data_IF_109208218975
#
_entry.id   IF_109208218975
#
_cell.length_a   1.000
_cell.length_b   1.000
_cell.length_c   1.000
_cell.angle_alpha   90.00
_cell.angle_beta   90.00
_cell.angle_gamma   90.00
#
_symmetry.space_group_name_H-M   'P 1'
#
loop_
_entity.id
_entity.type
_entity.pdbx_description
1 polymer ?
#
# COMPACT_ATOMS: atom_id res chain seq x y z
N UNK A 1 12.57 -23.09 -20.46
CA UNK A 1 11.46 -23.72 -19.44
C UNK A 1 10.25 -22.86 -19.27
N UNK A 2 9.04 -22.85 -19.54
CA UNK A 2 7.78 -22.63 -19.32
C UNK A 2 7.75 -22.38 -17.84
N UNK A 3 7.93 -21.22 -16.99
CA UNK A 3 7.35 -21.80 -15.31
C UNK A 3 5.89 -22.49 -15.18
N UNK A 4 5.73 -22.53 -14.23
CA UNK A 4 4.85 -23.62 -13.65
C UNK A 4 4.05 -22.67 -13.43
N UNK A 5 2.55 -22.79 -14.37
CA UNK A 5 1.32 -22.09 -14.28
C UNK A 5 0.52 -21.89 -13.06
N UNK A 6 1.13 -22.78 -12.15
CA UNK A 6 0.41 -22.91 -10.79
C UNK A 6 0.79 -22.49 -9.53
N UNK A 7 2.38 -22.11 -9.43
CA UNK A 7 3.53 -21.15 -9.09
C UNK A 7 2.82 -19.80 -9.46
N UNK A 8 3.15 -19.10 -10.71
CA UNK A 8 2.83 -18.29 -11.10
C UNK A 8 1.02 -17.20 -10.44
N UNK A 9 0.33 -18.33 -11.18
CA UNK A 9 -1.27 -18.25 -9.99
C UNK A 9 -1.29 -17.69 -8.66
N UNK A 10 -0.29 -18.76 -8.18
CA UNK A 10 -0.40 -18.39 -6.61
C UNK A 10 0.59 -16.87 -6.00
N UNK A 11 1.72 -16.85 -7.29
CA UNK A 11 2.22 -15.81 -6.89
C UNK A 11 1.57 -14.33 -7.17
N UNK A 12 0.61 -14.24 -8.46
CA UNK A 12 -0.44 -13.25 -8.68
C UNK A 12 -1.46 -12.74 -7.45
N UNK A 13 -1.89 -14.18 -6.72
CA UNK A 13 -3.12 -14.09 -5.67
C UNK A 13 -2.63 -13.45 -4.58
N UNK A 14 -1.18 -14.06 -4.04
CA UNK A 14 -0.46 -13.22 -3.11
C UNK A 14 -0.44 -12.14 -3.15
N UNK A 15 0.13 -11.71 -4.07
CA UNK A 15 0.69 -10.40 -4.46
C UNK A 15 -0.38 -9.31 -4.51
N UNK A 16 -1.36 -9.57 -5.12
CA UNK A 16 -3.18 -9.09 -5.11
C UNK A 16 -3.55 -8.97 -3.73
N UNK A 17 -3.66 -9.88 -2.78
CA UNK A 17 -3.97 -9.61 -1.76
C UNK A 17 -3.38 -8.24 -0.64
N UNK A 18 -2.02 -8.78 -0.94
CA UNK A 18 -0.92 -7.77 -0.41
C UNK A 18 -1.15 -5.90 -1.03
N UNK A 19 -1.68 -5.69 -2.07
CA UNK A 19 -2.11 -4.91 -2.83
C UNK A 19 -3.15 -4.54 -2.34
N UNK A 20 -4.37 -5.44 -2.32
CA UNK A 20 -6.28 -5.08 -1.73
C UNK A 20 -5.88 -4.47 -0.42
N UNK A 21 -4.97 -5.18 0.78
CA UNK A 21 -4.70 -5.27 2.08
C UNK A 21 -4.19 -3.32 2.00
N UNK A 22 -3.21 -3.44 1.61
CA UNK A 22 -2.21 -2.29 1.11
C UNK A 22 -4.02 -0.88 1.08
N UNK A 23 -4.11 -1.17 -0.41
CA UNK A 23 -5.27 -0.57 -0.74
C UNK A 23 -6.26 0.00 0.41
N UNK A 24 -6.78 -0.99 1.10
CA UNK A 24 -7.54 -0.71 2.34
C UNK A 24 -6.92 -0.11 3.35
N UNK A 25 -5.87 -0.18 3.78
CA UNK A 25 -4.97 0.59 4.79
C UNK A 25 -4.64 2.34 4.54
N UNK A 26 -4.39 2.39 2.92
CA UNK A 26 -4.58 4.11 2.37
C UNK A 26 -5.57 4.63 2.46
N UNK A 27 -7.31 3.79 2.32
CA UNK A 27 -8.06 4.48 2.26
C UNK A 27 -8.21 4.80 3.82
N UNK A 28 -8.30 3.61 4.47
CA UNK A 28 -8.51 3.96 6.17
C UNK A 28 -7.54 5.38 7.03
N UNK A 29 -6.25 5.46 5.90
CA UNK A 29 -5.43 6.48 6.22
C UNK A 29 -6.26 7.84 6.07
N UNK A 30 -6.52 7.91 4.54
CA UNK A 30 -7.04 8.86 4.22
C UNK A 30 -8.45 9.14 5.07
N UNK A 31 -9.60 8.39 4.84
CA UNK A 31 -10.55 8.46 6.33
C UNK A 31 -10.25 9.19 7.65
N UNK A 32 -9.11 8.70 8.08
CA UNK A 32 -8.51 9.23 9.47
C UNK A 32 -8.71 11.04 9.17
N UNK A 33 -7.81 11.06 8.12
CA UNK A 33 -7.86 12.69 7.90
C UNK A 33 -6.54 13.16 8.54
N UNK A 34 -6.18 14.19 8.79
CA UNK A 34 -5.28 14.88 10.02
C UNK A 34 -5.60 14.77 11.45
N UNK A 35 -4.87 14.48 11.81
CA UNK A 35 -4.80 15.01 13.71
C UNK A 35 -3.74 15.18 14.28
N UNK A 36 -3.63 16.21 15.26
CA UNK A 36 -2.79 16.23 16.22
C UNK A 36 -1.85 15.56 16.37
N UNK A 37 -0.44 15.81 16.10
CA UNK A 37 0.70 14.89 16.49
C UNK A 37 1.11 13.53 17.30
N UNK A 38 0.47 14.37 18.57
CA UNK A 38 0.30 13.82 19.85
C UNK A 38 -0.79 12.65 20.42
N UNK A 39 -1.64 12.46 19.08
CA UNK A 39 -2.77 12.19 19.44
C UNK A 39 -2.40 10.49 18.47
N UNK A 40 -3.61 9.29 19.66
CA UNK A 40 -3.81 7.94 19.27
C UNK A 40 -4.37 8.19 17.39
N UNK A 41 -4.85 8.81 16.90
CA UNK A 41 -5.15 8.78 15.74
C UNK A 41 -3.97 9.08 14.52
N UNK A 42 -3.74 9.84 15.47
CA UNK A 42 -2.08 10.81 14.62
C UNK A 42 -0.78 9.25 14.62
N UNK A 43 -0.89 8.68 15.24
CA UNK A 43 0.36 7.21 15.40
C UNK A 43 -0.76 6.49 14.48
N UNK A 44 -1.76 5.91 14.95
CA UNK A 44 -2.54 4.72 14.00
C UNK A 44 -2.51 5.08 12.23
N UNK A 45 -2.72 6.18 11.96
CA UNK A 45 -2.46 6.94 10.39
C UNK A 45 -0.96 6.69 9.94
N UNK A 46 0.05 6.94 10.85
CA UNK A 46 1.44 6.35 10.63
C UNK A 46 1.15 5.03 10.51
N UNK A 47 1.05 4.50 11.31
CA UNK A 47 0.84 3.27 11.43
C UNK A 47 0.33 2.15 9.79
N UNK A 48 -0.57 2.63 9.59
CA UNK A 48 -1.42 2.15 8.26
C UNK A 48 -0.57 2.75 7.18
N UNK A 49 -0.21 4.01 6.95
CA UNK A 49 0.55 4.21 5.93
C UNK A 49 1.84 3.45 5.90
N UNK A 50 2.11 3.37 6.83
CA UNK A 50 3.80 2.66 6.92
C UNK A 50 3.36 1.38 6.63
N UNK A 51 2.50 0.59 7.33
CA UNK A 51 2.18 -0.64 6.73
C UNK A 51 2.00 -0.91 4.93
N UNK A 52 0.98 0.14 4.73
CA UNK A 52 0.42 0.09 3.31
C UNK A 52 1.94 0.37 2.33
N UNK A 53 2.94 0.66 2.96
CA UNK A 53 4.17 1.32 2.22
C UNK A 53 4.70 -0.03 2.21
N UNK A 54 4.65 -0.66 3.18
CA UNK A 54 5.44 -1.86 3.65
C UNK A 54 4.92 -2.97 2.52
N UNK A 55 4.01 -2.97 2.43
CA UNK A 55 2.99 -4.20 1.45
C UNK A 55 3.43 -3.86 -0.03
N UNK A 56 3.78 -2.63 -0.80
CA UNK A 56 4.33 -1.80 -2.05
C UNK A 56 5.58 -2.49 -2.13
N UNK A 57 6.41 -2.04 -1.19
CA UNK A 57 7.78 -2.47 -1.68
C UNK A 57 8.01 -4.05 -1.67
N UNK A 58 7.04 -4.70 -0.93
CA UNK A 58 7.39 -6.30 -1.38
C UNK A 58 6.83 -6.74 -2.71
N UNK A 59 5.46 -6.14 -3.03
CA UNK A 59 5.58 -6.08 -4.24
C UNK A 59 5.93 -5.73 -5.22
N UNK A 60 6.77 -4.82 -4.95
CA UNK A 60 7.39 -4.43 -6.47
C UNK A 60 8.84 -4.32 -6.20
N UNK A 61 9.49 -5.62 -5.36
CA UNK A 61 10.41 -5.95 -5.24
C UNK A 61 11.14 -6.55 -6.44
N UNK A 62 12.36 -5.51 -7.21
CA UNK A 62 12.83 -6.39 -8.27
C UNK A 62 14.14 -7.18 -8.18
N UNK A 63 13.98 -8.00 -7.01
CA UNK A 63 15.40 -8.37 -6.43
C UNK A 63 14.79 -10.40 -7.50
N UNK A 64 15.49 -10.71 -8.11
CA UNK A 64 15.66 -12.10 -8.97
C UNK A 64 15.15 -13.15 -8.21
N UNK A 65 15.16 -13.31 -7.18
CA UNK A 65 14.81 -14.10 -6.14
C UNK A 65 13.19 -13.87 -5.38
N UNK A 66 12.76 -12.73 -5.28
CA UNK A 66 11.25 -12.01 -4.89
C UNK A 66 10.15 -12.78 -5.90
N UNK A 67 9.15 -13.41 -5.52
CA UNK A 67 8.09 -13.80 -5.92
C UNK A 67 6.98 -12.54 -6.66
N UNK A 68 7.92 -11.43 -6.22
CA UNK A 68 6.87 -10.06 -6.52
C UNK A 68 6.27 -9.97 -7.82
N UNK A 69 5.74 -8.92 -8.20
CA UNK A 69 5.34 -8.53 -9.66
C UNK A 69 5.95 -8.43 -10.70
N UNK A 70 7.35 -8.17 -10.37
CA UNK A 70 8.65 -8.69 -11.46
C UNK A 70 8.23 -9.79 -11.97
N UNK A 71 8.51 -10.83 -10.96
CA UNK A 71 8.32 -12.36 -11.09
C UNK A 71 7.71 -12.74 -12.00
N UNK A 72 6.43 -12.27 -12.25
CA UNK A 72 4.95 -12.54 -12.81
C UNK A 72 4.97 -12.09 -14.25
N UNK A 73 5.58 -10.40 -14.13
CA UNK A 73 5.93 -10.08 -15.32
C UNK A 73 7.00 -10.58 -16.04
N UNK A 74 8.40 -11.03 -15.67
CA UNK A 74 9.23 -11.80 -16.71
C UNK A 74 8.48 -13.32 -16.78
N UNK A 75 8.08 -13.65 -16.17
CA UNK A 75 7.35 -14.98 -16.68
C UNK A 75 6.90 -15.13 -17.47
N UNK A 76 5.43 -13.97 -18.05
CA UNK A 76 4.47 -13.98 -19.00
C UNK A 76 4.66 -12.42 -20.09
N UNK A 77 6.07 -12.35 -20.29
CA UNK A 77 6.30 -10.92 -20.82
C UNK A 77 4.77 -10.62 -22.28
N UNK A 78 5.00 -11.66 -22.76
CA UNK A 78 3.99 -11.33 -23.77
C UNK A 78 2.88 -10.93 -23.17
N UNK A 79 2.47 -11.66 -22.39
CA UNK A 79 0.63 -11.16 -21.90
C UNK A 79 0.71 -10.08 -20.84
N UNK A 80 1.97 -9.45 -20.22
CA UNK A 80 2.11 -8.56 -19.62
C UNK A 80 2.59 -7.13 -19.92
N UNK A 81 2.72 -7.17 -21.71
CA UNK A 81 2.76 -6.20 -22.50
C UNK A 81 0.91 -5.92 -22.56
N UNK A 82 0.65 -6.64 -23.02
CA UNK A 82 -0.84 -6.86 -23.59
C UNK A 82 -1.92 -5.96 -22.22
N UNK A 83 -1.18 -6.34 -20.89
CA UNK A 83 -1.82 -6.28 -19.80
C UNK A 83 -1.42 -5.02 -19.58
N UNK A 84 -0.31 -4.31 -19.58
CA UNK A 84 -0.01 -3.28 -19.39
C UNK A 84 -0.65 -1.78 -20.33
N UNK A 85 -0.51 -2.65 -21.34
CA UNK A 85 -1.71 -1.80 -22.75
C UNK A 85 -3.18 -1.66 -22.05
N UNK A 86 -3.49 -2.80 -21.48
CA UNK A 86 -4.92 -2.72 -21.06
C UNK A 86 -4.80 -1.88 -19.58
N UNK A 87 -4.24 -1.32 -19.05
CA UNK A 87 -3.87 -0.54 -17.80
C UNK A 87 -3.80 0.52 -18.34
N UNK A 88 -3.35 0.97 -20.00
CA UNK A 88 -3.09 2.23 -19.89
C UNK A 88 -1.69 2.59 -19.41
N UNK A 89 -0.44 1.89 -19.11
CA UNK A 89 1.10 1.98 -18.29
C UNK A 89 2.31 1.40 -19.36
N UNK A 90 3.20 1.74 -18.73
CA UNK A 90 4.49 1.24 -19.48
C UNK A 90 5.10 0.43 -18.61
N UNK A 91 6.06 -0.06 -18.48
CA UNK A 91 7.07 -0.58 -18.19
C UNK A 91 8.16 0.22 -17.36
N UNK A 92 8.45 1.67 -18.22
CA UNK A 92 8.78 2.96 -17.24
C UNK A 92 8.23 3.27 -16.01
N UNK A 93 7.11 3.41 -16.27
CA UNK A 93 5.93 3.87 -15.03
C UNK A 93 6.19 2.87 -13.95
N UNK A 94 6.13 1.36 -14.06
CA UNK A 94 6.45 0.28 -13.16
C UNK A 94 8.10 0.62 -12.58
N UNK A 95 9.10 0.88 -13.30
CA UNK A 95 10.11 0.40 -12.97
C UNK A 95 10.61 1.90 -11.90
N UNK A 96 9.87 3.27 -12.63
CA UNK A 96 9.86 4.69 -11.99
C UNK A 96 9.35 4.31 -10.29
N UNK A 97 7.88 3.56 -10.31
CA UNK A 97 7.31 3.40 -8.64
C UNK A 97 8.17 2.49 -8.11
N UNK A 98 9.02 1.17 -8.92
CA UNK A 98 10.01 0.30 -8.06
C UNK A 98 11.36 1.10 -7.63
N UNK A 99 11.52 2.05 -8.06
CA UNK A 99 13.14 3.15 -7.71
C UNK A 99 12.92 4.33 -6.25
N UNK A 100 11.51 3.98 -6.52
CA UNK A 100 11.07 5.32 -5.52
C UNK A 100 10.77 4.54 -4.20
N UNK A 101 10.14 3.66 -4.46
CA UNK A 101 10.05 2.45 -3.24
C UNK A 101 11.29 1.97 -2.62
N UNK A 102 11.78 1.36 -3.63
CA UNK A 102 13.45 0.89 -3.23
C UNK A 102 14.39 1.81 -2.55
N UNK A 103 14.18 3.29 -3.05
CA UNK A 103 14.53 4.56 -2.14
C UNK A 103 14.32 4.13 -0.80
N UNK A 104 13.28 4.45 -0.36
CA UNK A 104 12.41 4.10 0.83
C UNK A 104 12.84 3.31 1.54
N UNK A 105 12.53 2.34 0.93
CA UNK A 105 13.67 0.97 1.70
C UNK A 105 14.76 1.18 2.61
N UNK A 106 15.01 1.68 1.28
CA UNK A 106 16.78 1.55 1.92
C UNK A 106 16.79 2.65 2.25
N UNK A 107 15.82 3.81 2.81
CA UNK A 107 16.24 4.82 3.54
C UNK A 107 15.69 4.18 4.97
N UNK A 108 14.74 3.64 5.53
CA UNK A 108 13.53 3.57 6.37
C UNK A 108 14.15 2.05 6.96
N UNK A 109 14.39 1.08 6.14
CA UNK A 109 14.46 -0.29 6.81
C UNK A 109 15.50 -0.60 6.64
N UNK A 110 16.93 -0.15 6.38
CA UNK A 110 18.47 -0.81 6.31
C UNK A 110 18.97 0.73 6.92
N UNK A 111 19.17 0.86 8.17
CA UNK A 111 19.99 2.26 8.70
C UNK A 111 21.63 2.49 7.91
N UNK A 112 21.47 2.03 6.57
CA UNK A 112 22.38 1.95 6.02
C UNK A 112 23.32 2.83 5.10
N UNK A 113 22.38 3.94 5.33
CA UNK A 113 22.46 5.68 5.59
C UNK A 113 22.97 6.11 6.48
N UNK A 114 24.63 5.55 6.78
CA UNK A 114 25.65 6.64 7.78
C UNK A 114 25.40 8.05 8.13
N UNK A 115 24.97 9.10 6.66
CA UNK A 115 25.30 9.84 6.84
C UNK A 115 24.20 11.02 7.67
N UNK A 116 22.74 10.48 7.29
CA UNK A 116 21.58 10.69 7.70
C UNK A 116 21.47 10.43 9.72
N UNK A 117 22.52 9.62 9.93
CA UNK A 117 22.49 9.09 11.49
C UNK A 117 23.10 10.74 11.85
N UNK A 118 23.80 11.67 11.23
CA UNK A 118 23.79 12.90 11.92
C UNK A 118 22.48 14.06 11.53
N UNK A 119 21.70 14.17 10.78
CA UNK A 119 20.72 14.45 10.38
C UNK A 119 19.25 13.90 10.79
N UNK A 120 18.83 13.22 11.54
CA UNK A 120 17.66 12.58 11.33
C UNK A 120 16.37 13.02 10.95
N UNK A 121 16.27 14.95 10.87
CA UNK A 121 14.98 15.33 9.84
C UNK A 121 14.82 15.10 8.52
N UNK A 122 16.30 15.70 8.05
CA UNK A 122 16.00 15.64 6.66
C UNK A 122 15.20 14.25 6.30
N UNK A 123 16.03 12.82 6.61
CA UNK A 123 15.79 11.54 5.91
C UNK A 123 14.05 11.55 6.02
N UNK A 124 13.58 11.87 6.82
CA UNK A 124 11.54 12.06 6.81
C UNK A 124 10.87 13.11 6.00
N UNK A 125 11.60 14.49 5.94
CA UNK A 125 11.09 15.91 5.61
C UNK A 125 10.82 15.28 3.88
N UNK A 126 11.20 14.50 3.30
CA UNK A 126 10.37 14.72 1.72
C UNK A 126 10.37 13.24 1.39
N UNK A 127 9.16 12.27 1.78
CA UNK A 127 8.99 11.12 0.78
C UNK A 127 9.50 10.76 -0.24
N UNK A 128 9.85 10.30 -1.09
CA UNK A 128 10.15 10.00 -2.56
C UNK A 128 8.99 9.29 -3.03
N UNK A 129 7.56 9.27 -2.47
CA UNK A 129 6.38 9.14 -3.00
C UNK A 129 5.78 9.92 -2.15
N UNK A 130 4.75 10.37 -2.36
CA UNK A 130 3.52 10.79 -1.21
C UNK A 130 2.49 9.33 -1.43
N UNK A 131 1.48 10.08 -0.22
CA UNK A 131 0.23 8.67 0.01
C UNK A 131 -0.79 8.80 -1.95
N UNK A 132 -1.15 9.58 -2.38
CA UNK A 132 -1.66 9.92 -3.55
C UNK A 132 -0.90 8.67 -4.45
N UNK A 133 0.36 8.89 -5.07
CA UNK A 133 1.60 8.61 -5.81
C UNK A 133 1.20 6.85 -5.13
N UNK A 134 1.41 6.74 -4.15
CA UNK A 134 1.52 5.10 -3.55
C UNK A 134 0.26 4.84 -3.55
N UNK A 135 -0.82 5.35 -3.47
CA UNK A 135 -2.27 4.61 -3.82
C UNK A 135 -2.43 4.64 -5.28
N UNK A 136 -2.20 5.22 -6.10
CA UNK A 136 -1.97 4.91 -7.74
C UNK A 136 -1.11 4.13 -7.73
N UNK A 137 -0.18 3.97 -7.31
CA UNK A 137 0.91 2.43 -7.44
C UNK A 137 0.47 1.57 -7.14
N UNK A 138 -0.32 1.34 -6.14
CA UNK A 138 -0.97 0.05 -5.37
C UNK A 138 -2.32 -0.65 -6.65
N UNK A 139 -3.03 0.60 -7.45
CA UNK A 139 -4.24 0.49 -7.60
C UNK A 139 -3.62 -0.07 -9.03
N UNK A 140 -2.81 0.25 -9.57
CA UNK A 140 -1.91 0.04 -11.06
C UNK A 140 -1.49 -1.14 -10.90
N UNK A 141 -0.85 -1.76 -9.90
CA UNK A 141 -0.37 -2.89 -9.42
C UNK A 141 -1.70 -3.84 -9.65
N UNK A 142 -2.41 -3.86 -9.12
CA UNK A 142 -3.68 -4.67 -8.41
C UNK A 142 -4.45 -5.04 -10.09
N UNK A 143 -3.97 -3.63 -11.00
CA UNK A 143 -5.52 -3.74 -12.06
C UNK A 143 -4.25 -4.55 -12.89
N UNK A 144 -2.88 -4.46 -13.34
CA UNK A 144 -1.85 -5.59 -14.14
C UNK A 144 -2.30 -6.72 -13.66
N UNK A 145 -1.92 -7.16 -12.52
CA UNK A 145 -2.04 -8.64 -11.70
C UNK A 145 -3.75 -9.47 -11.93
N UNK A 146 -4.85 -8.36 -12.21
CA UNK A 146 -6.06 -8.47 -12.47
C UNK A 146 -6.32 -9.12 -14.09
N UNK A 147 -5.38 -8.44 -15.10
CA UNK A 147 -5.21 -8.28 -16.08
C UNK A 147 -4.88 -9.45 -16.34
N UNK A 148 -3.41 -9.61 -15.98
CA UNK A 148 -2.69 -11.05 -16.20
C UNK A 148 -3.18 -12.32 -15.61
N UNK A 149 -4.31 -12.18 -14.55
CA UNK A 149 -4.86 -13.28 -13.84
C UNK A 149 -5.81 -13.64 -15.06
N UNK A 150 -6.67 -12.62 -15.53
CA UNK A 150 -7.74 -12.87 -16.91
C UNK A 150 -7.11 -13.66 -18.08
N UNK A 151 -6.10 -12.92 -18.42
CA UNK A 151 -4.88 -13.65 -19.83
C UNK A 151 -4.44 -14.58 -19.47
N UNK A 152 -4.06 -15.25 -18.62
CA UNK A 152 -3.31 -16.80 -18.09
C UNK A 152 -4.25 -17.46 -18.19
N UNK A 153 -5.45 -17.06 -17.26
CA UNK A 153 -6.94 -18.61 -17.17
C UNK A 153 -7.95 -17.30 -17.19
N UNK A 154 -9.09 -17.76 -18.27
CA UNK A 154 -9.60 -17.12 -18.85
C UNK A 154 -11.31 -17.15 -17.59
N UNK A 155 -11.07 -18.77 -16.95
CA UNK A 155 -12.11 -18.79 -16.16
C UNK A 155 -11.80 -19.05 -14.69
N UNK A 156 -10.69 -17.85 -14.62
CA UNK A 156 -10.40 -17.64 -13.34
C UNK A 156 -11.10 -16.56 -12.71
N UNK A 157 -11.87 -16.22 -11.28
CA UNK A 157 -12.50 -15.28 -11.11
C UNK A 157 -12.00 -13.78 -10.79
N UNK A 158 -12.44 -12.96 -11.18
CA UNK A 158 -12.18 -11.72 -11.25
C UNK A 158 -11.57 -11.15 -10.42
N UNK A 159 -10.02 -11.25 -10.34
CA UNK A 159 -9.71 -10.52 -8.74
C UNK A 159 -10.32 -8.46 -8.78
N UNK A 160 -10.17 -7.99 -7.73
CA UNK A 160 -10.69 -6.87 -7.64
C UNK A 160 -10.77 -6.40 -6.21
N UNK A 161 -10.35 -5.36 -6.47
CA UNK A 161 -9.87 -4.39 -5.21
C UNK A 161 -11.19 -4.74 -4.22
N UNK A 162 -11.05 -4.61 -2.78
CA UNK A 162 -12.27 -4.62 -2.15
C UNK A 162 -12.85 -2.77 -1.90
N UNK A 163 -14.04 -2.96 -1.79
CA UNK A 163 -15.00 -1.54 -2.03
C UNK A 163 -15.35 -0.73 -0.48
N UNK A 164 -13.78 -1.06 0.08
CA UNK A 164 -13.54 -0.38 1.57
C UNK A 164 -13.59 1.06 1.63
N UNK A 165 -14.52 1.77 2.13
CA UNK A 165 -14.59 2.99 2.00
C UNK A 165 -14.26 3.87 3.24
N UNK A 166 -13.24 3.09 4.29
CA UNK A 166 -13.06 4.03 5.40
C UNK A 166 -14.18 4.54 6.45
N UNK A 167 -15.60 4.45 6.42
CA UNK A 167 -16.46 4.77 6.54
C UNK A 167 -16.16 4.64 8.48
N UNK A 168 -15.74 3.12 8.51
CA UNK A 168 -15.41 2.68 10.50
C UNK A 168 -13.73 3.19 10.94
N UNK A 169 -12.96 4.00 10.23
CA UNK A 169 -11.93 5.06 10.51
C UNK A 169 -12.69 6.14 10.95
N UNK A 170 -13.54 6.76 10.42
CA UNK A 170 -13.92 8.06 10.68
C UNK A 170 -14.29 8.13 12.58
N UNK A 171 -13.62 9.23 13.12
CA UNK A 171 -14.20 9.48 13.92
C UNK A 171 -15.65 10.32 14.26
N UNK A 172 -16.36 10.16 14.66
CA UNK A 172 -17.46 10.67 14.77
C UNK A 172 -17.21 11.52 16.43
N UNK A 173 -17.37 13.08 15.89
CA UNK A 173 -17.03 13.51 16.93
C UNK A 173 -17.96 13.14 18.35
N UNK A 174 -18.04 11.89 19.22
CA UNK A 174 -18.71 11.56 20.14
C UNK A 174 -19.09 13.46 20.80
N UNK A 175 -20.60 13.45 20.50
CA UNK A 175 -21.32 14.36 21.69
C UNK A 175 -20.85 14.11 23.18
N UNK A 176 -19.95 14.78 23.46
CA UNK A 176 -19.68 14.79 24.90
C UNK A 176 -20.89 15.36 25.30
N UNK A 177 -22.16 14.36 25.74
CA UNK A 177 -23.04 14.91 26.37
C UNK A 177 -22.57 15.15 28.00
N UNK A 178 -23.05 16.81 28.01
CA UNK A 178 -22.04 17.47 29.18
C UNK A 178 -23.30 16.64 30.22
N UNK A 179 -21.91 15.98 31.25
CA UNK A 179 -22.41 15.25 32.29
C UNK A 179 -22.62 16.72 32.85
N UNK A 180 -23.78 17.01 33.46
CA UNK A 180 -24.21 18.25 34.28
C UNK A 180 -23.37 17.71 35.76
N UNK A 181 -22.97 18.77 36.13
CA UNK A 181 -22.33 18.29 37.55
C UNK A 181 -23.13 18.16 38.64
N UNK A 182 -22.75 17.01 39.10
CA UNK A 182 -24.07 17.00 39.99
C UNK A 182 -23.74 17.72 41.36
N UNK A 183 -24.96 18.48 41.24
CA UNK A 183 -24.84 19.22 42.79
C UNK A 183 -24.70 18.47 43.95
N UNK A 184 -23.64 19.15 44.41
CA UNK A 184 -23.24 18.45 46.10
C UNK A 184 -24.53 18.39 46.79
N UNK A 185 -25.10 17.43 47.17
CA UNK A 185 -26.28 17.13 47.79
C UNK A 185 -25.07 17.24 49.08
N UNK A 186 -25.53 18.83 50.17
CA UNK A 186 -25.22 19.13 51.54
C UNK A 186 -26.59 18.80 52.27
N UNK A 187 -26.39 17.67 52.48
CA UNK A 187 -26.77 17.52 54.01
C UNK A 187 -26.60 16.60 55.19
N UNK A 188 -26.49 17.47 56.65
CA UNK A 188 -26.38 17.02 58.08
C UNK A 188 -28.07 17.20 58.37
#
# INVERSE_FOLDING_TARGET
MRPDSAKVRAVIARNFAELDNAHMKLTACAALGDHPPTTFLALARQALYNDALSGAIRVYDDHKDAHSLWYVLRCHRKEAEGALAACGTTWVVLEQTSDRLRRIRNRTQFHIDRQSIGDPPETWHKPDIDAAELAAGVRLAAGLLAALARMLDAAAAPLRLSDYDGADAQVSPLSVSSVEPGSPDRSP
#
